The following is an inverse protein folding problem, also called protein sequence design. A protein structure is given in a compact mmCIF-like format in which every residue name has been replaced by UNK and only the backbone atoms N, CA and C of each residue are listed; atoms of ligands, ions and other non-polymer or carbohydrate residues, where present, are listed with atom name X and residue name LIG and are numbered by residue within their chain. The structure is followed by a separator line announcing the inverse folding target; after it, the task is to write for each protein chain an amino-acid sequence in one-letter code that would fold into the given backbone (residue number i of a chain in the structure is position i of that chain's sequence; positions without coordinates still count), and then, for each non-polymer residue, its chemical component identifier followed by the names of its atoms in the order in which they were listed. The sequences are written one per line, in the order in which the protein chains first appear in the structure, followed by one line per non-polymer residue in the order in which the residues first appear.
data_IF_828012745589
#
_entry.id   IF_828012745589
#
_cell.length_a   1.000
_cell.length_b   1.000
_cell.length_c   1.000
_cell.angle_alpha   90.00
_cell.angle_beta   90.00
_cell.angle_gamma   90.00
#
_symmetry.space_group_name_H-M   'P 1'
#
loop_
_entity.id
_entity.type
_entity.pdbx_description
1 polymer ?
#
# COMPACT_ATOMS: atom_id res chain seq x y z
N UNK A 1 6.54 11.44 43.31
CA UNK A 1 6.02 12.15 42.88
C UNK A 1 4.96 12.03 41.81
N UNK A 2 3.71 12.26 41.89
CA UNK A 2 2.66 12.58 40.98
C UNK A 2 2.48 13.05 39.60
N UNK A 3 2.64 12.61 38.67
CA UNK A 3 2.75 13.52 37.19
C UNK A 3 1.46 14.94 37.22
N UNK A 4 1.87 15.60 37.15
CA UNK A 4 0.90 16.91 37.19
C UNK A 4 0.14 17.36 35.86
N UNK A 5 -1.34 16.64 36.20
CA UNK A 5 -2.36 16.69 35.04
C UNK A 5 -2.15 17.50 34.03
N UNK A 6 -1.64 18.41 34.29
CA UNK A 6 -1.03 19.67 33.12
C UNK A 6 -0.62 19.76 32.65
N UNK A 7 0.86 18.95 32.92
CA UNK A 7 2.08 18.74 31.86
C UNK A 7 1.53 17.78 31.50
N UNK A 8 1.08 16.31 32.01
CA UNK A 8 0.49 15.72 30.91
C UNK A 8 -0.09 15.96 29.74
N UNK A 9 -1.26 16.66 29.77
CA UNK A 9 -1.83 17.24 28.89
C UNK A 9 -0.86 18.42 28.31
N UNK A 10 0.04 18.41 28.00
CA UNK A 10 0.75 20.33 27.64
C UNK A 10 1.76 19.32 26.74
N UNK A 11 2.10 17.81 26.90
CA UNK A 11 3.29 17.47 26.41
C UNK A 11 2.66 16.15 25.60
N UNK A 12 1.30 15.68 25.45
CA UNK A 12 0.75 14.79 24.90
C UNK A 12 -0.06 15.74 23.75
N UNK A 13 -0.43 16.86 24.01
CA UNK A 13 -0.92 18.01 23.02
C UNK A 13 -0.12 18.56 22.20
N UNK A 14 1.38 18.82 22.51
CA UNK A 14 2.58 18.71 21.79
C UNK A 14 2.91 17.38 20.59
N UNK A 15 3.20 16.48 21.66
CA UNK A 15 3.54 15.17 20.64
C UNK A 15 2.03 14.76 19.48
N UNK A 16 0.89 15.59 19.92
CA UNK A 16 -0.49 15.11 19.55
C UNK A 16 -0.44 16.39 17.78
N UNK A 17 0.00 17.72 18.33
CA UNK A 17 0.36 18.76 17.19
C UNK A 17 1.03 17.93 16.39
N UNK A 18 2.63 17.81 16.83
CA UNK A 18 3.97 17.25 16.32
C UNK A 18 3.34 16.42 15.31
N UNK A 19 2.60 15.23 15.28
CA UNK A 19 2.03 14.02 14.64
C UNK A 19 1.54 14.07 13.52
N UNK A 20 0.29 15.25 13.95
CA UNK A 20 -0.40 15.85 13.10
C UNK A 20 -0.15 16.64 11.97
N UNK A 21 0.54 17.57 12.67
CA UNK A 21 1.47 18.62 11.86
C UNK A 21 2.49 17.47 10.63
N UNK A 22 2.75 16.38 11.05
CA UNK A 22 3.42 15.48 10.19
C UNK A 22 2.53 14.63 8.92
N UNK A 23 1.46 14.97 8.98
CA UNK A 23 0.43 14.36 8.18
C UNK A 23 0.47 15.37 6.68
N UNK A 24 0.06 16.87 7.51
CA UNK A 24 -0.25 18.15 6.37
C UNK A 24 1.15 18.42 5.65
N UNK A 25 2.26 18.71 6.60
CA UNK A 25 3.55 18.93 6.15
C UNK A 25 4.38 17.98 5.57
N UNK A 26 4.09 16.54 5.36
CA UNK A 26 4.40 15.51 4.37
C UNK A 26 4.07 15.58 3.16
N UNK A 27 2.46 16.47 2.95
CA UNK A 27 1.67 16.23 2.13
C UNK A 27 2.27 17.51 1.28
N UNK A 28 2.73 18.77 2.08
CA UNK A 28 3.31 19.87 1.20
C UNK A 28 4.97 20.07 1.08
N UNK A 29 5.29 18.91 1.59
CA UNK A 29 6.96 18.78 1.42
C UNK A 29 6.78 17.45 0.20
N UNK A 30 6.08 17.06 -0.17
CA UNK A 30 6.30 15.85 -0.97
C UNK A 30 7.04 15.79 -2.30
N UNK A 31 7.14 17.04 -2.48
CA UNK A 31 7.82 18.03 -3.86
C UNK A 31 9.57 17.43 -3.41
N UNK A 32 9.71 17.76 -2.20
CA UNK A 32 11.83 18.04 -1.80
C UNK A 32 11.99 16.93 -0.82
N UNK A 33 11.30 15.87 -0.32
CA UNK A 33 11.86 14.82 0.47
C UNK A 33 12.22 13.71 -0.36
N UNK A 34 13.59 12.67 0.15
CA UNK A 34 14.33 11.85 -0.35
C UNK A 34 13.36 10.72 0.36
N UNK A 35 12.31 10.90 0.90
CA UNK A 35 11.80 10.11 1.67
C UNK A 35 10.39 9.68 -0.03
N UNK A 36 10.41 10.51 -0.29
CA UNK A 36 8.67 10.03 -1.78
C UNK A 36 8.96 8.77 -2.21
N UNK A 37 10.03 8.81 -2.73
CA UNK A 37 10.11 7.26 -4.10
C UNK A 37 9.20 6.11 -2.88
N UNK A 38 10.19 5.82 -2.34
CA UNK A 38 9.52 4.70 -1.42
C UNK A 38 8.53 5.24 -0.55
N UNK A 39 7.91 5.79 -0.32
CA UNK A 39 5.91 5.79 -0.13
C UNK A 39 5.21 5.78 -0.73
N UNK A 40 5.79 6.24 -1.99
CA UNK A 40 4.78 6.50 -3.28
C UNK A 40 4.36 4.69 -3.89
N UNK A 41 5.76 4.28 -3.82
CA UNK A 41 5.68 2.67 -4.25
C UNK A 41 4.61 1.38 -3.10
N UNK A 42 4.51 2.54 -1.99
CA UNK A 42 3.74 1.94 -0.80
C UNK A 42 2.23 1.92 -0.91
N UNK A 43 2.16 3.68 -1.42
CA UNK A 43 0.91 3.83 -1.80
C UNK A 43 0.53 3.32 -2.65
N UNK A 44 0.56 3.11 -3.72
CA UNK A 44 0.50 3.00 -5.05
C UNK A 44 -0.10 1.60 -5.23
N UNK A 45 0.65 0.86 -4.07
CA UNK A 45 -0.17 -1.23 -3.91
C UNK A 45 -1.27 -0.94 -3.10
N UNK A 46 -1.95 0.05 -2.19
CA UNK A 46 -2.74 0.33 -0.93
C UNK A 46 -3.44 1.09 -1.56
N UNK A 47 -3.73 2.05 -2.59
CA UNK A 47 -4.24 2.79 -3.81
C UNK A 47 -5.56 2.00 -3.95
N UNK A 48 -6.90 2.17 -3.80
CA UNK A 48 -7.62 1.84 -4.32
C UNK A 48 -7.54 1.77 -5.92
N UNK A 49 -7.57 0.59 -6.87
CA UNK A 49 -6.98 0.43 -8.31
C UNK A 49 -8.04 1.37 -9.33
N UNK A 50 -7.52 2.87 -9.88
CA UNK A 50 -8.95 4.16 -10.26
C UNK A 50 -9.56 3.22 -11.94
N UNK A 51 -7.90 2.29 -12.32
CA UNK A 51 -8.88 1.93 -13.44
C UNK A 51 -8.94 0.39 -13.39
N UNK A 52 -9.44 -0.35 -14.82
CA UNK A 52 -9.79 -1.84 -14.92
C UNK A 52 -8.33 -2.43 -15.10
N UNK A 53 -8.45 -3.42 -14.14
CA UNK A 53 -6.70 -3.96 -13.76
C UNK A 53 -7.00 -5.16 -14.76
N UNK A 54 -5.96 -4.99 -15.47
CA UNK A 54 -6.00 -6.31 -16.97
C UNK A 54 -5.12 -7.77 -16.18
N UNK A 55 -5.91 -8.58 -16.66
CA UNK A 55 -4.75 -9.98 -16.76
C UNK A 55 -4.99 -10.71 -17.79
N UNK A 56 -3.53 -11.46 -17.69
CA UNK A 56 -3.62 -12.64 -18.79
C UNK A 56 -3.75 -14.29 -18.70
N UNK A 57 -4.46 -14.59 -18.29
CA UNK A 57 -4.64 -15.40 -18.22
C UNK A 57 -4.58 -16.81 -19.19
N UNK A 58 -3.56 -17.82 -19.23
CA UNK A 58 -3.17 -19.01 -20.37
C UNK A 58 -3.77 -19.91 -19.48
N UNK A 59 -4.62 -21.05 -19.83
CA UNK A 59 -4.69 -22.47 -19.97
C UNK A 59 -4.06 -23.36 -21.15
N UNK A 60 -3.25 -24.40 -21.16
CA UNK A 60 -3.00 -25.32 -21.84
C UNK A 60 -2.48 -26.70 -21.93
N UNK A 61 -3.76 -27.61 -22.47
CA UNK A 61 -3.59 -28.86 -21.86
C UNK A 61 -2.95 -29.55 -22.92
N UNK A 62 -2.45 -28.81 -23.98
CA UNK A 62 -1.86 -30.28 -24.96
C UNK A 62 -0.81 -29.41 -25.32
N UNK A 63 0.32 -30.53 -25.62
CA UNK A 63 1.65 -30.23 -25.50
C UNK A 63 1.81 -31.48 -26.78
N UNK A 64 2.38 -30.98 -27.52
CA UNK A 64 2.89 -31.82 -28.92
C UNK A 64 3.59 -33.06 -28.43
N UNK A 65 4.82 -32.93 -27.46
CA UNK A 65 5.79 -34.09 -26.86
C UNK A 65 5.54 -34.67 -25.35
N UNK A 66 4.16 -34.10 -24.94
CA UNK A 66 4.05 -35.12 -23.54
C UNK A 66 2.82 -35.22 -22.87
N UNK A 67 2.60 -35.90 -22.35
CA UNK A 67 1.36 -36.44 -21.94
C UNK A 67 0.20 -34.76 -21.45
N UNK A 68 -1.20 -34.82 -22.20
CA UNK A 68 -2.07 -33.93 -21.84
C UNK A 68 -2.14 -33.53 -20.48
N UNK A 69 -2.04 -32.13 -20.16
CA UNK A 69 -2.56 -31.84 -18.93
C UNK A 69 -4.10 -31.92 -18.57
N UNK A 70 -4.86 -31.91 -17.81
CA UNK A 70 -6.32 -31.90 -17.22
C UNK A 70 -5.89 -30.47 -15.97
N UNK A 71 -6.94 -30.01 -16.40
CA UNK A 71 -7.59 -28.53 -15.46
C UNK A 71 -6.98 -27.49 -15.73
N UNK A 72 -5.87 -27.38 -16.86
CA UNK A 72 -5.40 -25.42 -17.27
C UNK A 72 -6.41 -25.12 -17.88
N UNK A 73 -7.16 -25.47 -18.72
CA UNK A 73 -8.62 -24.88 -19.40
C UNK A 73 -9.34 -24.36 -18.16
N UNK A 74 -10.37 -25.42 -17.40
CA UNK A 74 -11.04 -24.97 -16.62
C UNK A 74 -10.43 -23.90 -15.40
N UNK A 75 -8.98 -24.06 -14.94
CA UNK A 75 -8.37 -22.90 -14.14
C UNK A 75 -8.92 -21.38 -14.41
N UNK A 76 -8.94 -21.19 -16.06
CA UNK A 76 -8.73 -19.80 -16.57
C UNK A 76 -10.47 -19.32 -16.82
N UNK A 77 -11.30 -20.60 -16.83
CA UNK A 77 -12.93 -20.27 -17.26
C UNK A 77 -13.58 -19.65 -15.96
N UNK A 78 -13.03 -19.72 -14.90
CA UNK A 78 -13.49 -19.67 -13.62
C UNK A 78 -13.60 -18.58 -12.91
#
# INVERSE_FOLDING_TARGET
MGLKRRTFLQQTGLVLAALGVSETVLSLLGEKSLAVPLLERYFQVLAQPTGRKLALLVGINQYPHSTALAGCVTDVEL
#
